data_IF_516392098135
#
_entry.id   IF_516392098135
#
_cell.length_a   1.000
_cell.length_b   1.000
_cell.length_c   1.000
_cell.angle_alpha   90.00
_cell.angle_beta   90.00
_cell.angle_gamma   90.00
#
_symmetry.space_group_name_H-M   'P 1'
#
loop_
_entity.id
_entity.type
_entity.pdbx_description
1 polymer ?
#
# COMPACT_ATOMS: atom_id res chain seq x y z
N UNK A 1 -8.75 10.12 -8.00
CA UNK A 1 -7.84 9.69 -7.89
C UNK A 1 -7.15 9.47 -6.31
N UNK A 2 -6.77 7.73 -6.28
CA UNK A 2 -6.29 7.64 -4.62
C UNK A 2 -5.00 6.86 -4.86
N UNK A 3 -3.86 7.29 -3.97
CA UNK A 3 -2.87 6.36 -3.94
C UNK A 3 -2.61 5.35 -3.03
N UNK A 4 -2.31 4.11 -3.38
CA UNK A 4 -2.57 2.75 -2.69
C UNK A 4 -0.63 2.62 -2.24
N UNK A 5 -0.89 2.18 -1.07
CA UNK A 5 0.62 1.32 -0.33
C UNK A 5 0.21 0.06 -0.70
N UNK A 6 1.32 -0.65 -0.42
CA UNK A 6 1.43 -1.87 -0.39
C UNK A 6 0.71 -2.70 0.45
N UNK A 7 0.22 -1.95 1.56
CA UNK A 7 -0.56 -3.26 2.51
C UNK A 7 -2.30 -3.49 1.42
N UNK A 8 -2.56 -2.70 0.93
CA UNK A 8 -3.81 -2.42 0.23
C UNK A 8 -3.79 -3.65 -0.95
N UNK A 9 -2.35 -3.58 -1.96
CA UNK A 9 -2.32 -4.48 -2.98
C UNK A 9 -1.86 -5.89 -2.55
N UNK A 10 -1.36 -6.12 -1.20
CA UNK A 10 -1.18 -7.41 -0.79
C UNK A 10 -2.66 -8.07 0.11
N UNK A 11 -3.27 -7.62 0.41
CA UNK A 11 -4.64 -7.57 1.02
C UNK A 11 -5.76 -7.63 -0.21
N UNK A 12 -5.63 -7.19 -1.52
CA UNK A 12 -6.44 -7.43 -2.65
C UNK A 12 -5.99 -8.64 -3.08
N UNK A 13 -4.14 -8.74 -3.38
CA UNK A 13 -4.09 -10.44 -4.29
C UNK A 13 -4.04 -11.19 -3.37
N UNK A 14 -3.38 -11.26 -1.97
CA UNK A 14 -3.59 -12.57 -1.02
C UNK A 14 -5.07 -12.50 -0.37
N UNK A 15 -5.40 -13.99 -0.36
CA UNK A 15 -6.86 -13.94 0.05
C UNK A 15 -6.40 -13.59 1.44
N UNK A 16 -6.96 -12.38 2.53
CA UNK A 16 -7.33 -12.20 3.65
C UNK A 16 -8.50 -11.59 4.29
N UNK A 17 -8.68 -11.63 5.51
CA UNK A 17 -9.70 -11.11 6.04
C UNK A 17 -9.89 -9.28 5.56
N UNK A 18 -8.75 -8.51 4.73
CA UNK A 18 -9.37 -7.33 4.29
C UNK A 18 -9.13 -7.37 2.80
N UNK A 19 -9.76 -8.81 2.17
CA UNK A 19 -9.09 -8.68 0.51
C UNK A 19 -10.47 -8.15 0.33
N UNK A 20 -11.73 -7.91 0.76
CA UNK A 20 -13.06 -7.65 0.32
C UNK A 20 -13.11 -5.98 0.46
N UNK A 21 -12.81 -5.53 1.60
CA UNK A 21 -12.21 -3.91 1.78
C UNK A 21 -11.58 -3.49 0.61
N UNK A 22 -10.22 -4.29 0.43
CA UNK A 22 -9.54 -3.74 -1.07
C UNK A 22 -10.05 -3.61 -2.01
N UNK A 23 -10.43 -4.81 -2.77
CA UNK A 23 -11.11 -5.26 -3.86
C UNK A 23 -12.88 -3.90 -4.02
N UNK A 24 -13.70 -3.70 -3.04
CA UNK A 24 -14.39 -2.72 -3.32
C UNK A 24 -13.94 -1.37 -3.14
N UNK A 25 -12.53 -0.86 -2.64
CA UNK A 25 -11.87 0.80 -2.83
C UNK A 25 -11.14 0.45 -4.09
N UNK A 26 -10.56 -0.57 -4.30
CA UNK A 26 -10.21 -0.46 -5.86
C UNK A 26 -11.10 -0.14 -6.73
N UNK A 27 -12.28 -1.06 -6.48
CA UNK A 27 -13.86 -0.59 -7.63
C UNK A 27 -14.06 0.56 -7.77
N UNK A 28 -14.34 1.83 -6.61
CA UNK A 28 -14.66 2.66 -5.90
C UNK A 28 -13.62 3.87 -6.64
N UNK A 29 -12.68 3.32 -6.48
CA UNK A 29 -11.51 4.81 -7.31
C UNK A 29 -11.53 4.82 -8.92
N UNK A 30 -11.95 6.37 -9.45
CA UNK A 30 -11.64 6.43 -10.77
C UNK A 30 -10.26 5.93 -11.13
N UNK A 31 -9.18 6.68 -10.68
CA UNK A 31 -8.26 5.71 -10.98
C UNK A 31 -7.04 5.47 -9.60
N UNK A 32 -6.43 4.32 -9.78
CA UNK A 32 -5.59 4.32 -8.41
C UNK A 32 -4.08 4.22 -8.60
N UNK A 33 -3.25 5.20 -8.17
CA UNK A 33 -1.91 5.40 -7.97
C UNK A 33 -1.00 4.34 -7.74
N UNK A 34 -0.07 3.71 -7.94
CA UNK A 34 0.63 2.94 -7.11
C UNK A 34 2.24 3.62 -7.75
N UNK A 35 3.76 3.14 -6.93
CA UNK A 35 4.85 3.65 -7.17
C UNK A 35 5.71 2.51 -7.89
N UNK A 36 6.55 2.53 -7.72
CA UNK A 36 7.67 1.54 -8.45
C UNK A 36 8.20 0.86 -7.07
N UNK A 37 8.35 1.54 -5.76
CA UNK A 37 8.49 1.17 -4.61
C UNK A 37 7.32 0.44 -4.01
N UNK A 38 5.95 0.67 -4.34
CA UNK A 38 5.27 -0.28 -4.20
C UNK A 38 4.76 -1.45 -4.74
N UNK A 39 5.69 -1.49 -6.38
CA UNK A 39 6.01 -2.72 -7.06
C UNK A 39 6.59 -3.65 -6.48
N UNK A 40 7.95 -3.28 -5.71
CA UNK A 40 9.25 -3.70 -5.37
C UNK A 40 8.64 -4.52 -4.15
N UNK A 41 8.15 -3.50 -3.44
CA UNK A 41 7.56 -4.47 -2.14
C UNK A 41 6.55 -5.39 -2.19
N UNK A 42 5.34 -5.43 -3.02
CA UNK A 42 4.43 -6.11 -3.09
C UNK A 42 5.64 -7.53 -3.84
N UNK A 43 5.89 -7.74 -4.46
CA UNK A 43 6.52 -8.84 -4.70
C UNK A 43 7.67 -9.51 -3.97
N UNK A 44 8.80 -8.41 -2.69
CA UNK A 44 9.00 -8.63 -1.27
C UNK A 44 8.14 -9.50 -0.58
N UNK A 45 6.85 -8.75 -0.55
CA UNK A 45 5.94 -9.09 1.02
C UNK A 45 5.53 -10.85 -0.13
N UNK A 46 5.27 -10.91 -1.38
CA UNK A 46 4.80 -12.55 -2.03
C UNK A 46 6.03 -13.45 -1.55
N UNK A 47 7.46 -12.91 -1.78
CA UNK A 47 8.46 -13.78 -1.41
C UNK A 47 8.92 -14.32 0.30
N UNK A 48 8.19 -13.35 0.88
CA UNK A 48 8.27 -13.47 2.72
C UNK A 48 7.15 -14.41 2.44
N UNK A 49 6.29 -13.85 2.21
CA UNK A 49 5.01 -15.19 2.68
C UNK A 49 5.51 -16.67 1.95
N UNK A 50 6.44 -16.64 1.09
CA UNK A 50 6.73 -18.10 0.13
C UNK A 50 7.73 -19.00 1.44
N UNK A 51 8.59 -17.96 1.68
CA UNK A 51 9.88 -17.95 2.72
C UNK A 51 8.94 -18.70 4.11
N UNK A 52 7.71 -18.16 4.73
CA UNK A 52 7.40 -18.76 5.53
C UNK A 52 6.22 -19.48 5.64
N UNK A 53 6.21 -20.11 4.46
CA UNK A 53 5.27 -21.39 3.65
C UNK A 53 3.63 -21.36 4.23
N UNK A 54 3.48 -19.74 3.63
CA UNK A 54 2.08 -18.89 4.11
C UNK A 54 1.63 -19.41 2.60
N UNK A 55 2.61 -19.16 1.69
CA UNK A 55 2.30 -19.31 -0.12
C UNK A 55 3.36 -20.01 -0.46
N UNK A 56 2.45 -21.15 -1.72
CA UNK A 56 3.21 -22.00 -2.39
C UNK A 56 3.96 -21.25 -3.47
N UNK A 57 5.15 -22.12 -3.72
CA UNK A 57 6.06 -21.42 -4.88
C UNK A 57 4.91 -20.89 -6.17
N UNK A 58 3.80 -22.02 -7.09
CA UNK A 58 2.69 -21.52 -7.55
C UNK A 58 1.78 -20.71 -7.25
N UNK A 59 2.09 -20.51 -6.07
CA UNK A 59 0.86 -19.60 -5.92
C UNK A 59 1.26 -17.82 -5.87
N UNK A 60 2.32 -17.64 -5.41
CA UNK A 60 3.41 -16.43 -5.42
C UNK A 60 3.80 -16.42 -6.90
N UNK A 61 4.28 -17.29 -7.91
CA UNK A 61 4.66 -17.04 -9.07
C UNK A 61 2.64 -16.46 -10.28
N UNK A 62 1.97 -16.89 -9.69
CA UNK A 62 0.72 -16.41 -9.90
C UNK A 62 0.31 -15.19 -10.04
N UNK A 63 0.07 -14.95 -8.75
CA UNK A 63 0.05 -13.59 -8.16
C UNK A 63 0.72 -12.60 -8.67
N UNK A 64 2.31 -13.13 -8.39
CA UNK A 64 2.67 -12.20 -9.11
C UNK A 64 2.69 -11.61 -10.78
N UNK A 65 2.65 -12.48 -11.62
CA UNK A 65 2.13 -12.48 -13.03
C UNK A 65 0.13 -12.07 -13.20
N UNK A 66 -0.57 -12.09 -12.05
CA UNK A 66 -1.50 -11.32 -12.49
C UNK A 66 -1.43 -9.94 -12.12
N UNK A 67 -0.70 -9.56 -11.06
CA UNK A 67 -0.32 -8.41 -11.00
C UNK A 67 0.47 -7.46 -12.48
N UNK A 68 1.72 -8.19 -12.71
CA UNK A 68 2.28 -7.70 -13.84
C UNK A 68 1.21 -7.28 -15.12
N UNK A 69 0.03 -8.79 -14.85
CA UNK A 69 -0.73 -8.27 -15.97
C UNK A 69 -1.83 -7.15 -16.00
N UNK A 70 -2.09 -6.40 -14.71
CA UNK A 70 -3.28 -5.74 -14.41
C UNK A 70 -1.96 -4.11 -14.56
N UNK A 71 -0.62 -4.38 -14.29
CA UNK A 71 0.25 -3.50 -14.81
C UNK A 71 0.12 -2.98 -16.40
N UNK A 72 0.22 -4.15 -16.91
CA UNK A 72 0.49 -4.00 -18.03
C UNK A 72 -1.06 -3.42 -19.09
N UNK A 73 -2.09 -3.63 -18.40
CA UNK A 73 -3.65 -3.14 -18.67
C UNK A 73 -3.96 -2.18 -18.46
N UNK A 74 -3.20 -1.16 -17.80
CA UNK A 74 -3.08 -0.21 -17.28
C UNK A 74 -4.09 0.01 -16.46
N UNK A 75 -4.54 -0.75 -15.31
CA UNK A 75 -5.16 -0.61 -14.25
C UNK A 75 -4.74 -0.02 -13.06
N UNK A 76 -3.50 0.60 -12.69
CA UNK A 76 -3.14 0.93 -11.76
C UNK A 76 -1.81 2.67 -13.04
N UNK A 77 -2.11 3.40 -12.52
CA UNK A 77 -1.35 4.74 -12.86
C UNK A 77 0.13 4.38 -11.98
N UNK A 78 1.23 4.55 -12.64
CA UNK A 78 2.81 4.30 -11.98
C UNK A 78 3.01 6.33 -11.60
N UNK A 79 3.29 6.55 -10.56
CA UNK A 79 4.10 7.71 -10.01
C UNK A 79 5.02 7.38 -9.83
N UNK A 80 6.26 8.52 -10.33
CA UNK A 80 7.39 8.40 -10.21
C UNK A 80 8.21 8.46 -8.67
N UNK A 81 9.43 8.01 -8.44
CA UNK A 81 10.00 8.22 -7.33
C UNK A 81 11.29 9.46 -7.72
N UNK A 82 10.77 10.98 -7.78
CA UNK A 82 11.55 11.45 -7.96
C UNK A 82 12.68 11.86 -7.20
N UNK A 83 13.47 12.30 -7.67
CA UNK A 83 14.79 12.89 -6.35
C UNK A 83 13.93 13.62 -5.14
N UNK A 84 12.63 14.96 -6.10
CA UNK A 84 12.03 14.98 -4.56
C UNK A 84 11.14 14.53 -3.98
N UNK A 85 10.71 13.48 -4.51
CA UNK A 85 10.21 12.25 -3.31
C UNK A 85 10.88 12.16 -2.36
N UNK A 86 12.51 11.63 -2.83
CA UNK A 86 13.14 11.36 -1.94
C UNK A 86 13.98 12.45 -0.61
N UNK A 87 14.30 13.48 -1.46
CA UNK A 87 14.23 15.11 -0.15
C UNK A 87 13.18 14.84 0.76
N UNK A 88 12.27 15.17 0.36
CA UNK A 88 10.96 15.13 1.45
C UNK A 88 10.74 13.81 1.89
N UNK A 89 10.69 12.90 1.27
CA UNK A 89 10.64 11.75 2.92
C UNK A 89 11.87 12.19 4.09
N UNK A 90 13.43 12.41 3.49
CA UNK A 90 14.22 12.67 4.83
C UNK A 90 13.86 13.56 5.33
N UNK A 91 13.25 14.81 4.75
CA UNK A 91 12.69 15.75 5.86
C UNK A 91 11.69 15.21 6.66
N UNK A 92 10.63 14.47 6.32
CA UNK A 92 9.88 13.82 7.52
C UNK A 92 10.44 12.86 8.54
N UNK A 93 11.76 12.01 8.13
CA UNK A 93 12.01 11.16 8.69
C UNK A 93 13.53 12.27 9.68
N UNK A 94 13.56 13.40 8.88
CA UNK A 94 14.74 14.27 10.02
C UNK A 94 13.74 15.24 10.80
N UNK A 95 12.23 15.14 11.08
CA UNK A 95 11.88 15.88 12.33
C UNK A 95 12.09 14.73 13.58
N UNK A 96 13.04 13.71 13.49
CA UNK A 96 12.67 12.89 14.61
C UNK A 96 11.28 12.80 15.68
N UNK A 97 10.09 12.92 15.25
CA UNK A 97 9.33 13.13 16.05
C UNK A 97 8.26 12.16 15.81
N UNK A 98 8.47 11.17 14.63
CA UNK A 98 7.49 10.57 14.17
C UNK A 98 8.19 9.25 13.69
N UNK A 99 7.86 7.59 14.52
CA UNK A 99 8.14 6.70 14.14
C UNK A 99 8.20 6.09 12.54
N UNK A 100 9.04 6.80 11.67
CA UNK A 100 9.04 6.67 10.11
C UNK A 100 10.48 5.51 9.54
N UNK A 101 10.30 4.56 9.31
CA UNK A 101 11.01 4.31 8.42
C UNK A 101 11.30 4.30 7.18
N UNK A 102 12.27 4.70 6.20
CA UNK A 102 12.69 4.92 5.10
C UNK A 102 11.34 4.56 3.63
N UNK A 103 11.39 3.15 3.61
CA UNK A 103 9.79 2.75 2.64
C UNK A 103 8.69 3.97 3.32
N UNK A 104 8.35 3.64 4.47
CA UNK A 104 7.01 4.61 4.82
C UNK A 104 7.33 5.98 4.51
N UNK A 105 8.46 6.52 4.82
CA UNK A 105 8.43 8.22 4.49
C UNK A 105 8.28 8.07 3.31
N UNK A 106 8.69 7.37 2.53
CA UNK A 106 8.52 7.61 0.56
C UNK A 106 7.25 7.52 0.53
N UNK A 107 6.81 6.53 0.77
CA UNK A 107 5.02 6.13 1.00
C UNK A 107 4.48 7.25 0.69
N UNK A 108 4.43 8.07 1.97
CA UNK A 108 4.17 9.66 2.69
C UNK A 108 4.41 10.58 1.52
N UNK A 109 5.53 10.97 0.93
CA UNK A 109 6.68 12.04 0.20
C UNK A 109 5.68 12.15 -1.14
N UNK A 110 5.42 10.64 -1.70
CA UNK A 110 4.67 10.48 -2.81
C UNK A 110 3.63 10.93 -2.91
N UNK A 111 2.95 10.47 -1.33
CA UNK A 111 1.37 10.86 -1.76
C UNK A 111 1.28 12.27 -1.15
N UNK A 112 2.17 13.08 -0.83
CA UNK A 112 1.91 14.33 -0.70
C UNK A 112 2.23 15.06 -1.90
N UNK A 113 3.44 14.96 -2.62
CA UNK A 113 4.20 15.28 -4.11
C UNK A 113 2.97 15.28 -5.21
N UNK A 114 2.42 14.11 -5.37
CA UNK A 114 1.52 14.04 -5.98
C UNK A 114 0.20 14.53 -5.84
N UNK A 115 -0.35 15.06 -4.22
CA UNK A 115 -1.50 15.39 -3.43
C UNK A 115 -2.27 14.53 -4.21
N UNK A 116 -2.23 13.25 -3.91
CA UNK A 116 -3.18 12.57 -3.61
C UNK A 116 -3.58 11.39 -1.84
N UNK A 117 -4.91 11.32 -2.09
CA UNK A 117 -4.95 10.65 -0.90
C UNK A 117 -4.44 9.15 -0.92
N UNK A 118 -4.05 9.30 0.41
CA UNK A 118 -3.37 7.67 0.78
C UNK A 118 -4.36 6.30 1.46
N UNK A 119 -4.44 5.44 0.74
CA UNK A 119 -5.17 4.73 0.99
C UNK A 119 -4.33 3.74 1.81
N UNK A 120 -4.22 2.62 3.18
CA UNK A 120 -3.46 1.93 3.70
C UNK A 120 -4.23 1.24 4.65
N UNK A 121 -3.63 0.18 4.91
CA UNK A 121 -4.74 -0.94 5.83
C UNK A 121 -2.70 -0.92 7.19
N UNK A 122 -2.44 0.07 7.09
CA UNK A 122 -0.88 0.07 7.98
C UNK A 122 -1.52 1.11 9.03
N UNK A 123 -1.92 0.75 10.48
CA UNK A 123 -1.79 1.52 11.27
C UNK A 123 -0.72 2.75 11.74
N UNK A 124 0.31 2.61 11.50
CA UNK A 124 1.28 3.12 12.13
C UNK A 124 1.39 4.42 10.91
N UNK A 125 1.01 3.87 9.47
CA UNK A 125 1.45 5.03 8.19
C UNK A 125 0.17 5.80 8.39
N UNK A 126 -0.83 5.28 8.87
CA UNK A 126 -2.06 6.54 8.34
C UNK A 126 -2.00 6.97 9.99
N UNK A 127 -1.77 7.09 10.87
CA UNK A 127 -0.88 7.75 12.08
C UNK A 127 0.33 8.47 11.66
N UNK A 128 0.93 8.55 10.99
CA UNK A 128 2.01 9.21 10.09
C UNK A 128 1.57 10.27 9.36
N UNK A 129 1.07 9.53 8.67
CA UNK A 129 0.37 11.03 7.46
C UNK A 129 -0.54 11.41 8.19
N UNK A 130 -1.66 11.61 9.25
CA UNK A 130 -2.14 12.24 9.96
C UNK A 130 -1.27 13.00 10.59
N UNK A 131 -0.48 12.97 11.06
CA UNK A 131 0.92 14.01 12.07
C UNK A 131 1.56 14.61 10.96
N UNK A 132 1.65 14.47 9.67
CA UNK A 132 2.20 15.37 8.61
C UNK A 132 1.06 16.39 7.77
N UNK A 133 -0.38 16.22 8.12
CA UNK A 133 -1.33 16.66 7.68
C UNK A 133 -2.13 16.45 6.09
N UNK A 134 -2.01 14.81 6.01
CA UNK A 134 -2.10 14.34 4.51
C UNK A 134 -3.43 13.97 5.18
N UNK A 135 -3.86 14.22 3.58
CA UNK A 135 -5.00 13.16 3.40
C UNK A 135 -5.02 11.74 3.63
N UNK A 136 -5.69 11.10 4.30
CA UNK A 136 -5.93 9.53 4.67
C UNK A 136 -7.05 8.42 5.17
N UNK A 137 -7.15 7.57 4.07
CA UNK A 137 -8.21 6.64 4.75
C UNK A 137 -7.40 5.37 4.90
N UNK A 138 -7.44 5.01 6.14
CA UNK A 138 -7.40 3.30 6.93
C UNK A 138 -8.68 2.47 6.55
N UNK A 139 -7.89 1.38 6.06
CA UNK A 139 -8.71 -0.13 5.98
C UNK A 139 -8.83 -0.56 7.02
N UNK A 140 -9.53 -1.39 7.28
CA UNK A 140 -9.84 -1.68 8.79
C UNK A 140 -10.19 -3.53 8.34
N UNK A 141 -9.88 -4.57 9.14
CA UNK A 141 -11.14 -5.97 8.83
C UNK A 141 -11.74 -5.41 9.11
N UNK A 142 -13.25 -6.05 8.93
CA UNK A 142 -14.14 -5.85 9.57
C UNK A 142 -14.66 -6.33 11.32
N UNK A 143 -15.14 -5.42 12.06
CA UNK A 143 -15.23 -6.00 13.47
C UNK A 143 -15.23 -7.44 13.62
N UNK A 144 -15.19 -8.34 14.04
CA UNK A 144 -15.27 -9.69 14.37
C UNK A 144 -16.52 -9.65 15.11
N UNK A 145 -17.77 -10.08 14.67
CA UNK A 145 -18.70 -10.06 15.47
C UNK A 145 -19.04 -10.71 16.47
N UNK A 146 -18.92 -10.65 17.77
CA UNK A 146 -18.73 -11.47 19.16
C UNK A 146 -20.58 -11.80 18.82
N UNK A 147 -20.75 -13.15 18.30
CA UNK A 147 -21.74 -14.05 18.39
C UNK A 147 -21.87 -13.95 19.85
N UNK A 148 -23.08 -13.47 20.50
CA UNK A 148 -23.46 -13.30 21.69
C UNK A 148 -23.61 -14.99 22.24
N UNK A 149 -22.89 -15.81 23.42
CA UNK A 149 -22.89 -16.97 23.73
C UNK A 149 -24.20 -17.06 24.11
#
# INVERSE_FOLDING_TARGET
MVYFDTSILVAYYVPEALSAQADARLRQASIVAISELTHTEFVSALALRHRRVELSLSDAQQIAALFAKHLAEGLYQSVPLSAGVYRLARDYIARFDLPLKAPDALHLAVAATERLPLVTADRQLARNAEALGLTMELLEPPAESSSPA
#
